data_IF_149070188855
#
_entry.id   IF_149070188855
#
_cell.length_a   1.000
_cell.length_b   1.000
_cell.length_c   1.000
_cell.angle_alpha   90.00
_cell.angle_beta   90.00
_cell.angle_gamma   90.00
#
_symmetry.space_group_name_H-M   'P 1'
#
loop_
_entity.id
_entity.type
_entity.pdbx_description
1 polymer ?
#
# COMPACT_ATOMS: atom_id res chain seq x y z
N UNK A 1 25.52 7.90 -0.40
CA UNK A 1 23.74 8.35 -1.23
C UNK A 1 22.72 8.18 -0.06
N UNK A 2 22.11 8.61 0.09
CA UNK A 2 21.19 8.53 0.97
C UNK A 2 19.56 8.15 0.29
N UNK A 3 19.92 7.00 -0.44
CA UNK A 3 18.38 6.41 -1.03
C UNK A 3 17.15 6.37 -0.05
N UNK A 4 17.02 6.74 0.78
CA UNK A 4 16.08 6.84 1.69
C UNK A 4 15.77 8.34 1.48
N UNK A 5 16.18 9.33 1.96
CA UNK A 5 16.02 10.49 2.00
C UNK A 5 16.13 11.04 0.51
N UNK A 6 16.35 10.80 -0.69
CA UNK A 6 15.86 11.01 -1.58
C UNK A 6 14.01 10.50 -2.56
N UNK A 7 14.14 9.37 -1.82
CA UNK A 7 12.56 8.95 -1.90
C UNK A 7 11.54 9.55 -1.17
N UNK A 8 12.18 9.99 0.31
CA UNK A 8 11.24 10.93 1.01
C UNK A 8 11.16 11.86 0.60
N UNK A 9 11.92 12.69 0.00
CA UNK A 9 11.51 14.11 -0.86
C UNK A 9 10.28 13.83 -1.82
N UNK A 10 10.14 13.02 -2.43
CA UNK A 10 8.97 13.18 -3.69
C UNK A 10 8.04 11.97 -3.05
N UNK A 11 8.55 11.08 -1.95
CA UNK A 11 6.95 10.21 -1.82
C UNK A 11 6.05 10.75 -0.77
N UNK A 12 6.65 12.40 0.27
CA UNK A 12 5.77 13.07 0.98
C UNK A 12 4.70 13.68 -0.20
N UNK A 13 5.12 13.91 -1.20
CA UNK A 13 3.75 14.41 -2.30
C UNK A 13 2.87 13.60 -2.91
N UNK A 14 3.04 12.36 -2.80
CA UNK A 14 2.21 11.61 -3.67
C UNK A 14 1.76 10.93 -2.33
N UNK A 15 -0.13 10.74 -2.11
CA UNK A 15 -0.82 10.03 -1.34
C UNK A 15 -1.28 8.68 -2.05
N UNK A 16 -1.37 8.66 -0.34
CA UNK A 16 -0.90 6.60 -0.18
C UNK A 16 -2.16 5.87 -1.21
N UNK A 17 -3.60 6.79 -0.80
CA UNK A 17 -5.04 6.74 -1.82
C UNK A 17 -4.03 6.49 -3.26
N UNK A 18 -3.62 7.24 -3.86
CA UNK A 18 -3.20 7.45 -5.28
C UNK A 18 -2.39 6.31 -5.39
N UNK A 19 -1.38 5.79 -4.58
CA UNK A 19 -0.58 4.30 -4.65
C UNK A 19 -1.70 3.32 -4.79
N UNK A 20 -2.62 3.09 -3.85
CA UNK A 20 -3.29 2.51 -3.43
C UNK A 20 -4.51 2.01 -4.70
N UNK A 21 -4.56 3.23 -5.34
CA UNK A 21 -5.60 3.12 -6.69
C UNK A 21 -4.39 2.32 -8.03
N UNK A 22 -3.78 2.91 -7.98
CA UNK A 22 -1.88 1.97 -8.90
C UNK A 22 -2.46 0.57 -9.10
N UNK A 23 -2.42 0.30 -7.40
CA UNK A 23 -2.28 -1.44 -7.13
C UNK A 23 -3.77 -1.97 -7.53
N UNK A 24 -4.90 -1.09 -7.43
CA UNK A 24 -6.00 -2.05 -7.70
C UNK A 24 -5.87 -2.12 -9.27
N UNK A 25 -5.50 -0.86 -10.12
CA UNK A 25 -5.38 -0.95 -11.50
C UNK A 25 -4.56 -2.25 -11.82
N UNK A 26 -3.25 -2.64 -11.49
CA UNK A 26 -2.25 -3.43 -11.47
C UNK A 26 -3.04 -4.46 -11.11
N UNK A 27 -3.57 -4.72 -9.91
CA UNK A 27 -4.56 -6.19 -9.57
C UNK A 27 -5.59 -6.92 -10.87
N UNK A 28 -6.32 -5.55 -11.01
CA UNK A 28 -8.03 -5.79 -11.90
C UNK A 28 -7.36 -5.73 -13.37
N UNK A 29 -5.86 -5.95 -13.73
CA UNK A 29 -6.00 -5.72 -15.47
C UNK A 29 -5.01 -7.22 -15.66
N UNK A 30 -5.47 -7.80 -16.78
CA UNK A 30 -4.82 -8.99 -16.84
C UNK A 30 -3.71 -9.04 -18.10
N UNK A 31 -2.74 -9.54 -18.15
CA UNK A 31 -1.96 -9.78 -19.33
C UNK A 31 -0.47 -8.64 -19.11
N UNK A 32 1.19 -9.13 -19.05
CA UNK A 32 1.80 -8.50 -18.38
C UNK A 32 2.61 -7.14 -19.47
N UNK A 33 1.75 -7.08 -20.27
CA UNK A 33 2.04 -5.78 -21.23
C UNK A 33 1.09 -4.74 -20.59
N UNK A 34 0.23 -4.73 -20.75
CA UNK A 34 -0.98 -4.36 -19.61
C UNK A 34 -0.37 -3.37 -18.80
N UNK A 35 0.05 -4.46 -17.80
CA UNK A 35 0.86 -4.19 -16.25
C UNK A 35 1.82 -3.68 -16.62
N UNK A 36 2.97 -3.43 -17.35
CA UNK A 36 4.36 -2.86 -18.16
C UNK A 36 4.31 -1.48 -18.21
N UNK A 37 2.75 -1.37 -18.96
CA UNK A 37 2.10 0.06 -19.72
C UNK A 37 1.48 1.08 -18.56
N UNK A 38 1.10 0.53 -17.64
CA UNK A 38 0.16 0.84 -16.10
C UNK A 38 1.47 1.34 -15.56
N UNK A 39 2.73 0.49 -15.60
CA UNK A 39 3.91 0.87 -14.76
C UNK A 39 4.57 1.89 -15.08
N UNK A 40 4.74 1.58 -16.42
CA UNK A 40 5.63 2.69 -17.59
C UNK A 40 5.43 4.04 -17.39
N UNK A 41 3.57 4.33 -17.57
CA UNK A 41 2.88 5.84 -17.00
C UNK A 41 3.42 6.29 -15.69
N UNK A 42 3.46 5.58 -14.72
CA UNK A 42 3.44 5.83 -13.40
C UNK A 42 5.02 6.39 -12.83
N UNK A 43 5.86 5.45 -13.28
CA UNK A 43 7.50 5.81 -13.20
C UNK A 43 7.78 7.45 -13.94
N UNK A 44 7.67 7.25 -15.13
CA UNK A 44 7.29 8.42 -16.11
C UNK A 44 6.62 9.71 -15.15
N UNK A 45 5.72 9.43 -14.90
CA UNK A 45 4.82 10.67 -14.09
C UNK A 45 6.22 10.65 -12.50
N UNK A 46 6.60 9.82 -11.94
CA UNK A 46 7.18 10.00 -10.80
C UNK A 46 8.38 10.37 -10.83
N UNK A 47 9.06 10.47 -12.13
CA UNK A 47 10.71 10.88 -12.35
C UNK A 47 10.23 12.30 -12.94
N UNK A 48 9.07 12.65 -14.00
CA UNK A 48 8.85 14.39 -13.92
C UNK A 48 8.37 14.96 -12.77
N UNK A 49 7.54 14.41 -11.89
CA UNK A 49 7.64 15.30 -10.64
C UNK A 49 8.57 15.45 -9.87
N UNK A 50 9.63 14.45 -9.72
CA UNK A 50 11.02 14.89 -8.88
C UNK A 50 11.67 15.76 -9.49
N UNK A 51 11.89 15.69 -10.82
CA UNK A 51 12.70 16.59 -11.44
C UNK A 51 11.89 17.91 -11.37
N UNK A 52 11.16 18.10 -11.27
CA UNK A 52 10.43 19.71 -10.99
C UNK A 52 10.48 19.67 -9.13
N UNK A 53 11.23 19.32 -8.35
CA UNK A 53 11.44 19.12 -6.94
C UNK A 53 12.55 20.13 -6.70
N UNK A 54 12.60 21.19 -5.68
CA UNK A 54 13.24 22.31 -5.89
C UNK A 54 15.01 21.55 -5.75
N UNK A 55 15.87 22.09 -6.10
CA UNK A 55 17.73 21.75 -6.70
C UNK A 55 18.33 21.56 -5.01
N UNK A 56 17.87 20.82 -4.17
CA UNK A 56 18.49 20.49 -2.74
C UNK A 56 19.73 19.57 -3.00
N UNK A 57 19.40 18.63 -4.49
CA UNK A 57 20.08 17.56 -4.56
C UNK A 57 21.42 17.93 -4.53
N UNK A 58 22.43 17.59 -3.85
CA UNK A 58 24.21 17.61 -4.25
C UNK A 58 24.39 16.44 -5.03
N UNK A 59 23.76 15.11 -5.29
CA UNK A 59 23.87 14.25 -5.44
C UNK A 59 22.88 13.89 -7.28
N UNK A 60 23.16 14.44 -8.63
CA UNK A 60 22.74 13.94 -9.41
C UNK A 60 22.66 12.29 -10.02
N UNK A 61 22.80 11.37 -9.50
CA UNK A 61 23.60 10.28 -10.10
C UNK A 61 23.31 9.11 -9.49
N UNK A 62 22.53 8.19 -9.91
CA UNK A 62 22.07 7.24 -9.92
C UNK A 62 21.04 6.52 -10.31
N UNK A 63 19.89 6.84 -10.75
CA UNK A 63 18.78 6.36 -11.63
C UNK A 63 17.55 6.40 -11.08
N UNK A 64 16.21 7.58 -11.88
CA UNK A 64 15.23 7.37 -11.45
C UNK A 64 14.45 7.88 -9.92
N UNK A 65 14.91 9.12 -9.47
CA UNK A 65 13.91 9.67 -8.49
C UNK A 65 13.62 9.14 -7.13
N UNK A 66 14.35 8.28 -6.99
CA UNK A 66 14.56 6.78 -5.98
C UNK A 66 13.49 6.55 -5.36
N UNK A 67 13.14 5.27 -6.49
CA UNK A 67 11.18 5.01 -6.12
C UNK A 67 11.58 3.55 -5.09
N UNK A 68 12.45 3.77 -4.56
CA UNK A 68 12.56 2.74 -3.38
C UNK A 68 11.51 2.87 -2.07
N UNK A 69 10.85 3.73 -2.01
CA UNK A 69 9.49 3.75 -0.84
C UNK A 69 8.49 3.17 -1.33
N UNK A 70 8.43 3.05 -2.88
CA UNK A 70 7.09 2.51 -3.55
C UNK A 70 7.64 0.95 -3.59
N UNK A 71 8.96 0.99 -4.07
CA UNK A 71 9.22 -0.40 -4.24
C UNK A 71 9.36 -1.58 -3.17
N UNK A 72 9.59 -1.19 -2.04
CA UNK A 72 9.13 -2.00 -0.71
C UNK A 72 8.00 -2.09 -0.64
N UNK A 73 6.63 -1.58 -0.74
CA UNK A 73 5.47 -1.79 -0.89
C UNK A 73 4.78 -2.19 -1.99
N UNK A 74 5.54 -2.52 -2.99
CA UNK A 74 4.87 -2.95 -4.57
C UNK A 74 5.41 -4.34 -4.00
N UNK A 75 6.69 -4.83 -3.69
CA UNK A 75 7.75 -6.16 -3.53
C UNK A 75 7.97 -6.04 -1.99
N UNK A 76 7.05 -5.97 -1.32
CA UNK A 76 7.35 -6.45 0.27
C UNK A 76 8.08 -7.38 0.77
N UNK A 77 7.89 -8.51 -0.18
CA UNK A 77 9.01 -9.53 0.52
C UNK A 77 10.42 -9.65 0.09
N UNK A 78 10.96 -8.31 -0.57
CA UNK A 78 12.03 -8.12 -0.94
C UNK A 78 12.70 -6.61 0.36
N UNK A 79 11.83 -6.45 1.29
CA UNK A 79 11.71 -5.92 2.07
C UNK A 79 13.02 -5.88 3.20
N UNK A 80 14.32 -5.48 3.30
CA UNK A 80 15.43 -5.93 3.78
C UNK A 80 15.66 -5.24 5.12
N UNK A 81 14.93 -3.81 4.76
CA UNK A 81 15.15 -2.51 5.88
C UNK A 81 14.16 -2.89 7.12
N UNK A 82 13.15 -3.00 6.85
CA UNK A 82 12.17 -3.28 8.35
C UNK A 82 11.92 -4.37 8.63
N UNK A 83 12.03 -4.87 10.10
CA UNK A 83 12.35 -6.14 10.51
C UNK A 83 10.70 -6.68 10.14
N UNK A 84 10.81 -7.90 11.40
CA UNK A 84 9.20 -8.39 10.57
C UNK A 84 8.13 -7.93 11.84
N UNK A 85 6.76 -7.53 11.04
CA UNK A 85 5.75 -7.05 12.03
C UNK A 85 5.54 -7.72 13.11
N UNK A 86 5.34 -8.77 13.36
CA UNK A 86 4.89 -9.87 14.75
C UNK A 86 3.73 -9.86 14.34
N UNK A 87 2.94 -9.36 13.33
CA UNK A 87 1.35 -9.72 13.02
C UNK A 87 0.91 -10.82 12.39
N UNK A 88 -0.07 -11.52 12.88
CA UNK A 88 -0.83 -12.63 12.67
C UNK A 88 -2.18 -11.96 12.21
N UNK A 89 -2.88 -12.70 10.70
CA UNK A 89 -4.53 -12.58 10.89
C UNK A 89 -5.54 -12.11 12.34
N UNK A 90 -4.92 -13.02 13.28
CA UNK A 90 -5.77 -12.85 14.09
C UNK A 90 -5.68 -12.12 14.99
N UNK A 91 -4.56 -11.40 14.91
CA UNK A 91 -3.78 -9.68 16.08
C UNK A 91 -4.69 -9.00 15.36
N UNK A 92 -4.33 -8.76 13.69
CA UNK A 92 -4.89 -7.30 12.86
C UNK A 92 -6.68 -7.73 13.21
N UNK A 93 -6.92 -8.50 12.96
CA UNK A 93 -9.13 -9.04 13.55
C UNK A 93 -9.12 -8.33 14.79
N UNK A 94 -8.68 -8.05 15.61
CA UNK A 94 -8.61 -7.79 16.76
C UNK A 94 -8.66 -6.44 16.99
N UNK A 95 -7.63 -6.02 16.25
CA UNK A 95 -7.05 -4.70 15.99
C UNK A 95 -8.03 -4.05 15.85
N UNK A 96 -9.01 -4.57 14.18
CA UNK A 96 -9.59 -3.69 13.25
C UNK A 96 -10.89 -3.54 13.91
N UNK A 97 -11.21 -4.84 14.82
CA UNK A 97 -12.78 -5.02 15.44
C UNK A 97 -12.30 -4.05 16.45
N UNK A 98 -11.95 -3.74 17.54
CA UNK A 98 -11.29 -2.52 18.22
C UNK A 98 -11.40 -0.92 17.83
N UNK A 99 -10.57 -0.86 16.67
CA UNK A 99 -10.68 0.44 16.10
C UNK A 99 -11.85 1.06 15.58
N UNK A 100 -12.64 -0.15 14.99
CA UNK A 100 -13.73 0.40 14.60
C UNK A 100 -14.99 0.34 15.18
N UNK A 101 -15.13 -0.54 16.84
CA UNK A 101 -16.01 -0.46 17.41
C UNK A 101 -17.16 -2.01 17.06
N UNK A 102 -16.57 -2.45 16.86
CA UNK A 102 -17.74 -3.84 16.46
C UNK A 102 -17.80 -4.53 17.43
N UNK A 103 -19.20 -4.76 18.00
CA UNK A 103 -19.70 -5.65 19.06
C UNK A 103 -19.07 -6.63 18.45
N UNK A 104 -18.39 -7.54 19.94
CA UNK A 104 -17.46 -9.08 19.63
C UNK A 104 -18.47 -9.90 18.95
N UNK A 105 -19.48 -10.26 18.65
CA UNK A 105 -20.20 -11.07 18.41
C UNK A 105 -21.21 -10.45 16.83
N UNK A 106 -20.79 -9.60 16.75
CA UNK A 106 -21.39 -8.99 15.70
C UNK A 106 -21.29 -9.91 14.23
N UNK A 107 -21.61 -9.95 13.35
CA UNK A 107 -21.64 -10.46 11.93
C UNK A 107 -20.31 -9.96 11.35
N UNK A 108 -19.85 -9.10 11.32
CA UNK A 108 -18.92 -8.53 10.49
C UNK A 108 -17.70 -8.96 11.50
N UNK A 109 -17.72 -8.70 12.91
CA UNK A 109 -16.59 -9.27 13.92
C UNK A 109 -16.04 -10.78 13.97
N UNK A 110 -17.68 -11.71 13.58
CA UNK A 110 -17.27 -12.91 12.92
C UNK A 110 -16.58 -13.10 11.77
N UNK A 111 -17.26 -12.62 10.84
CA UNK A 111 -16.34 -12.57 9.55
C UNK A 111 -14.66 -12.43 9.80
N UNK A 112 -14.35 -11.09 10.34
CA UNK A 112 -12.66 -10.63 10.61
C UNK A 112 -12.23 -12.21 11.31
N UNK A 113 -12.84 -12.15 12.10
CA UNK A 113 -12.08 -13.45 13.15
C UNK A 113 -12.53 -15.20 12.86
N UNK A 114 -13.38 -15.62 11.71
CA UNK A 114 -12.95 -16.69 11.26
C UNK A 114 -13.13 -16.81 9.69
N UNK A 115 -12.29 -16.34 9.47
CA UNK A 115 -11.64 -17.04 8.00
C UNK A 115 -12.11 -18.57 7.38
N UNK A 116 -13.07 -18.74 6.99
CA UNK A 116 -13.25 -20.33 6.85
C UNK A 116 -12.51 -21.16 6.02
N UNK A 117 -11.60 -21.82 6.37
CA UNK A 117 -11.03 -22.50 5.34
C UNK A 117 -11.57 -23.22 4.37
N UNK A 118 -13.07 -23.65 4.45
CA UNK A 118 -13.69 -24.32 3.70
C UNK A 118 -14.67 -23.86 2.57
N UNK A 119 -14.65 -22.56 1.91
CA UNK A 119 -15.44 -21.51 1.13
C UNK A 119 -14.71 -22.43 -0.12
N UNK A 120 -15.10 -23.32 -1.03
CA UNK A 120 -14.56 -23.60 -2.17
C UNK A 120 -14.65 -22.93 -3.05
N UNK A 121 -15.29 -21.74 -2.67
CA UNK A 121 -15.09 -20.24 -3.66
C UNK A 121 -13.66 -19.36 -3.77
N UNK A 122 -12.81 -19.70 -4.79
CA UNK A 122 -11.55 -18.91 -4.92
C UNK A 122 -10.60 -17.50 -4.59
N UNK A 123 -11.71 -16.90 -3.71
CA UNK A 123 -11.94 -15.39 -3.93
C UNK A 123 -11.92 -14.40 -3.16
N UNK A 124 -11.58 -14.98 -1.46
CA UNK A 124 -11.10 -13.23 -0.81
C UNK A 124 -10.32 -14.27 0.30
N UNK A 125 -9.09 -13.02 0.21
CA UNK A 125 -8.09 -13.34 1.40
C UNK A 125 -8.43 -12.33 2.47
N UNK A 126 -7.79 -12.17 3.71
CA UNK A 126 -7.90 -11.45 4.92
C UNK A 126 -8.03 -10.08 4.28
N UNK A 127 -7.39 -10.00 3.38
CA UNK A 127 -7.30 -8.29 3.14
C UNK A 127 -8.82 -8.23 2.48
N UNK A 128 -9.19 -8.75 1.67
CA UNK A 128 -10.67 -8.65 1.02
C UNK A 128 -11.83 -8.94 1.68
N UNK A 129 -11.57 -9.65 3.14
CA UNK A 129 -12.26 -9.20 4.25
C UNK A 129 -12.91 -8.26 5.40
N UNK A 130 -11.46 -7.99 5.05
CA UNK A 130 -11.31 -6.39 5.71
C UNK A 130 -11.59 -5.68 4.89
N UNK A 131 -11.47 -5.10 3.92
CA UNK A 131 -12.15 -4.18 2.94
C UNK A 131 -13.64 -4.51 3.00
N UNK A 132 -14.25 -5.73 3.06
CA UNK A 132 -15.73 -5.49 2.90
C UNK A 132 -16.23 -5.09 4.31
N UNK A 133 -15.66 -5.29 4.99
CA UNK A 133 -16.21 -4.99 6.18
C UNK A 133 -15.86 -3.22 6.76
N UNK A 134 -14.87 -2.80 6.66
CA UNK A 134 -14.38 -1.24 6.52
C UNK A 134 -15.20 -0.64 5.29
N UNK A 135 -15.20 -0.87 4.03
CA UNK A 135 -15.92 -0.03 2.90
C UNK A 135 -17.51 0.64 3.46
N UNK A 136 -17.96 -0.20 4.22
CA UNK A 136 -18.93 -0.05 4.73
C UNK A 136 -19.20 1.07 6.16
N UNK A 137 -17.90 1.64 6.94
CA UNK A 137 -17.14 2.43 7.44
C UNK A 137 -16.81 3.33 7.76
N UNK A 138 -15.93 3.29 6.95
CA UNK A 138 -15.15 4.44 6.15
C UNK A 138 -15.45 4.91 4.94
N UNK A 139 -15.76 6.21 5.39
CA UNK A 139 -16.66 7.29 4.29
C UNK A 139 -15.82 8.08 3.72
N UNK A 140 -14.56 8.61 4.12
CA UNK A 140 -13.31 9.54 3.92
C UNK A 140 -12.10 8.70 3.19
N UNK A 141 -11.59 9.75 2.54
CA UNK A 141 -10.19 9.44 1.67
C UNK A 141 -8.88 9.38 2.61
N UNK A 142 -7.76 8.95 2.84
CA UNK A 142 -7.17 8.84 3.15
C UNK A 142 -6.46 9.65 3.17
N UNK A 143 -5.76 10.58 4.41
CA UNK A 143 -4.73 11.93 4.06
C UNK A 143 -3.43 11.15 4.16
N UNK A 144 -2.92 10.05 4.34
CA UNK A 144 -1.70 9.57 4.45
C UNK A 144 -1.19 9.85 3.22
N UNK A 145 0.07 10.39 3.33
CA UNK A 145 1.31 9.98 1.99
C UNK A 145 2.03 8.90 2.60
N UNK A 146 2.65 7.98 1.23
CA UNK A 146 3.92 7.05 0.92
C UNK A 146 4.93 7.50 1.72
N UNK A 147 4.78 8.41 2.15
CA UNK A 147 6.19 8.90 3.66
C UNK A 147 4.95 8.84 4.54
N UNK A 148 5.28 7.88 5.09
CA UNK A 148 5.17 7.86 6.69
C UNK A 148 6.45 8.44 7.54
N UNK A 149 5.65 9.73 8.31
CA UNK A 149 6.29 10.56 9.18
C UNK A 149 6.63 9.63 10.59
N UNK A 150 7.88 9.51 10.85
CA UNK A 150 8.05 9.19 12.37
C UNK A 150 7.92 10.72 13.14
#
# INVERSE_FOLDING_TARGET
>A
MDVIFESSRIAKNVSFTTYCRLLEKLASKDGVKTKEKILSKFIILWETQYLALDSISQYPCGGRASLYLLLRLLIPSHDRSRKAFGLREQTLSRLIIKAIGLAPNSLAARKLSHIHPNVIHRQNDFADVAYTVLKARSREDSILSVKVCK
#
